data_IF_697176961493
#
_entry.id   IF_697176961493
#
_cell.length_a   1.000
_cell.length_b   1.000
_cell.length_c   1.000
_cell.angle_alpha   90.00
_cell.angle_beta   90.00
_cell.angle_gamma   90.00
#
_symmetry.space_group_name_H-M   'P 1'
#
loop_
_entity.id
_entity.type
_entity.pdbx_description
1 polymer ?
#
# COMPACT_ATOMS: atom_id res chain seq x y z
N UNK A 1 1.55 11.74 -18.82
CA UNK A 1 1.81 11.16 -17.43
C UNK A 1 3.19 12.99 -17.96
N UNK A 2 3.63 13.22 -16.54
CA UNK A 2 4.87 14.12 -16.47
C UNK A 2 5.85 13.21 -15.68
N UNK A 3 7.28 13.27 -16.50
CA UNK A 3 8.41 12.40 -16.36
C UNK A 3 8.89 13.55 -16.21
N UNK A 4 10.12 14.12 -14.80
CA UNK A 4 11.28 14.72 -14.35
C UNK A 4 12.38 14.66 -14.71
N UNK A 5 13.68 15.26 -14.58
CA UNK A 5 14.44 14.86 -15.53
C UNK A 5 15.10 14.07 -14.44
N UNK A 6 15.70 12.93 -14.80
CA UNK A 6 16.84 11.52 -13.93
C UNK A 6 15.63 10.35 -13.50
N UNK A 7 14.08 10.48 -14.06
CA UNK A 7 13.46 9.48 -13.69
C UNK A 7 14.15 8.20 -14.60
N UNK A 8 14.58 7.18 -13.90
CA UNK A 8 14.31 6.23 -14.69
C UNK A 8 13.40 4.82 -14.80
N UNK A 9 12.78 4.91 -15.76
CA UNK A 9 11.35 4.16 -15.59
C UNK A 9 11.52 3.07 -16.67
N UNK A 10 11.34 1.64 -16.44
CA UNK A 10 11.76 0.81 -17.04
C UNK A 10 13.20 0.29 -17.10
N UNK A 11 13.95 0.24 -16.04
CA UNK A 11 15.14 -0.23 -15.72
C UNK A 11 15.16 -1.88 -15.61
N UNK A 12 15.91 -2.22 -16.26
CA UNK A 12 16.10 -3.91 -15.83
C UNK A 12 16.09 -4.18 -14.27
N UNK A 13 15.16 -5.00 -13.67
CA UNK A 13 14.96 -5.72 -12.54
C UNK A 13 16.59 -6.17 -11.86
N UNK A 14 16.66 -5.61 -10.39
CA UNK A 14 17.77 -5.60 -9.65
C UNK A 14 17.88 -7.51 -8.77
N UNK A 15 16.40 -7.86 -9.53
CA UNK A 15 16.52 -9.54 -9.02
C UNK A 15 17.51 -10.21 -9.59
N UNK A 16 18.56 -10.81 -9.11
CA UNK A 16 19.57 -11.83 -9.67
C UNK A 16 18.59 -13.21 -10.35
N UNK A 17 18.00 -12.99 -10.04
CA UNK A 17 17.15 -14.25 -10.68
C UNK A 17 16.60 -14.25 -12.05
N UNK A 18 16.78 -12.98 -12.80
CA UNK A 18 16.59 -12.40 -13.90
C UNK A 18 17.32 -13.44 -15.09
N UNK A 19 16.53 -13.87 -16.08
CA UNK A 19 17.18 -15.11 -17.17
C UNK A 19 17.03 -14.50 -18.74
N UNK A 20 16.53 -13.55 -18.72
CA UNK A 20 16.54 -12.78 -20.49
C UNK A 20 14.82 -12.58 -20.09
N UNK A 21 14.56 -12.86 -21.79
CA UNK A 21 12.93 -12.26 -22.00
C UNK A 21 12.74 -10.90 -22.21
N UNK A 22 11.48 -10.76 -22.21
CA UNK A 22 10.82 -9.31 -22.28
C UNK A 22 10.02 -8.67 -21.43
N UNK A 23 10.34 -8.62 -20.03
CA UNK A 23 9.63 -8.46 -18.44
C UNK A 23 9.55 -6.62 -19.17
N UNK A 24 8.48 -5.95 -18.23
CA UNK A 24 8.32 -4.63 -19.19
C UNK A 24 7.69 -4.11 -17.71
N UNK A 25 7.49 -2.78 -18.04
CA UNK A 25 6.63 -1.59 -16.89
C UNK A 25 4.94 -1.14 -17.52
N UNK A 26 3.91 -0.98 -17.21
CA UNK A 26 2.82 -0.80 -17.77
C UNK A 26 2.40 0.47 -16.76
N UNK A 27 1.86 1.36 -17.51
CA UNK A 27 1.93 3.01 -16.60
C UNK A 27 0.65 3.08 -17.43
N UNK A 28 -0.43 3.96 -16.28
CA UNK A 28 -1.52 4.15 -17.04
C UNK A 28 -1.35 5.54 -16.94
N UNK A 29 -2.42 6.60 -16.80
CA UNK A 29 -2.57 7.65 -17.10
C UNK A 29 -2.14 8.73 -16.36
N UNK A 30 -2.17 10.03 -16.43
CA UNK A 30 -1.96 11.28 -15.65
C UNK A 30 -0.84 10.79 -14.34
N UNK A 31 -0.26 9.93 -13.72
CA UNK A 31 0.85 9.98 -13.33
C UNK A 31 2.06 11.01 -13.23
N UNK A 32 2.30 11.68 -12.70
CA UNK A 32 3.67 12.39 -12.47
C UNK A 32 4.87 11.93 -11.69
N UNK A 33 6.01 11.53 -12.37
CA UNK A 33 7.31 11.17 -11.79
C UNK A 33 8.29 11.74 -11.49
N UNK A 34 8.81 12.37 -10.48
CA UNK A 34 9.72 13.40 -10.02
C UNK A 34 10.86 12.64 -10.15
N UNK A 35 11.87 13.77 -9.67
CA UNK A 35 13.34 14.07 -10.11
C UNK A 35 13.50 12.54 -9.92
N UNK A 36 14.70 11.57 -10.40
CA UNK A 36 15.87 10.09 -9.49
C UNK A 36 14.61 9.39 -9.45
N UNK A 37 13.62 9.10 -9.67
CA UNK A 37 12.60 8.25 -9.62
C UNK A 37 12.77 6.74 -10.07
N UNK A 38 12.97 6.05 -9.77
CA UNK A 38 13.27 4.61 -10.44
C UNK A 38 12.11 3.28 -10.00
N UNK A 39 11.56 3.35 -11.40
CA UNK A 39 10.70 2.17 -11.83
C UNK A 39 11.22 0.87 -12.43
N UNK A 40 11.19 -0.46 -12.41
CA UNK A 40 12.04 -1.34 -12.67
C UNK A 40 10.78 -2.39 -13.24
N UNK A 41 11.53 -2.71 -14.22
CA UNK A 41 10.82 -3.67 -14.97
C UNK A 41 10.07 -5.30 -14.19
N UNK A 42 9.40 -5.96 -14.64
CA UNK A 42 9.09 -7.49 -13.94
C UNK A 42 10.38 -7.97 -14.23
N UNK A 43 10.46 -9.38 -13.12
CA UNK A 43 11.66 -10.36 -13.80
C UNK A 43 11.61 -11.70 -14.60
N UNK A 44 10.56 -11.94 -14.69
CA UNK A 44 10.19 -13.15 -15.72
C UNK A 44 9.57 -12.24 -17.08
N UNK A 45 9.64 -13.52 -17.65
CA UNK A 45 9.68 -13.26 -19.25
C UNK A 45 7.94 -12.82 -19.62
N UNK A 46 7.76 -12.02 -20.41
CA UNK A 46 6.57 -11.70 -20.67
C UNK A 46 5.22 -11.03 -19.39
N UNK A 47 5.90 -10.69 -17.90
CA UNK A 47 5.83 -9.80 -16.91
C UNK A 47 5.97 -8.53 -16.53
N UNK A 48 4.70 -7.64 -15.85
CA UNK A 48 5.32 -6.56 -15.68
C UNK A 48 4.99 -6.09 -14.57
N UNK A 49 5.80 -5.16 -14.03
CA UNK A 49 5.54 -3.93 -12.63
C UNK A 49 4.10 -3.14 -13.43
N UNK A 50 3.42 -2.81 -12.80
CA UNK A 50 2.09 -2.49 -12.90
C UNK A 50 2.30 -1.20 -12.07
N UNK A 51 2.11 0.57 -12.49
CA UNK A 51 1.44 1.32 -11.84
C UNK A 51 -0.35 1.94 -12.60
N UNK A 52 -0.60 1.96 -11.89
CA UNK A 52 -1.94 2.84 -12.01
C UNK A 52 -2.25 3.90 -13.17
N UNK A 53 -3.39 4.48 -12.18
CA UNK A 53 -3.83 6.22 -12.99
C UNK A 53 -3.60 7.03 -12.00
N UNK A 54 -3.06 8.35 -12.09
CA UNK A 54 -2.57 10.22 -11.37
C UNK A 54 -2.20 9.50 -9.77
N UNK A 55 -0.76 8.60 -9.70
CA UNK A 55 -0.32 8.70 -8.94
C UNK A 55 0.94 9.72 -9.01
N UNK A 56 1.32 10.24 -7.47
CA UNK A 56 2.50 11.44 -7.57
C UNK A 56 3.34 10.45 -7.02
N UNK A 57 4.93 10.30 -7.45
CA UNK A 57 5.67 9.81 -7.29
C UNK A 57 6.72 10.46 -7.02
N UNK A 58 7.08 11.16 -5.58
CA UNK A 58 8.17 12.15 -5.63
C UNK A 58 9.09 11.51 -5.10
N UNK A 59 10.66 12.30 -5.41
CA UNK A 59 12.11 11.90 -5.65
C UNK A 59 12.43 11.46 -5.03
N UNK A 60 13.59 10.47 -5.79
CA UNK A 60 14.38 9.46 -5.15
C UNK A 60 13.59 8.28 -5.18
N UNK A 61 12.49 8.20 -4.84
CA UNK A 61 11.12 7.13 -4.60
C UNK A 61 11.72 6.17 -5.91
N UNK A 62 11.59 4.69 -5.44
CA UNK A 62 11.71 3.75 -5.81
C UNK A 62 10.37 2.51 -6.26
N UNK A 63 10.80 1.89 -7.14
CA UNK A 63 9.49 1.37 -7.39
C UNK A 63 10.20 -0.07 -7.69
N UNK A 64 10.18 -1.56 -6.29
CA UNK A 64 11.19 -2.51 -7.46
C UNK A 64 10.46 -3.29 -8.72
N UNK A 65 10.77 -4.43 -9.25
CA UNK A 65 10.12 -5.18 -10.02
C UNK A 65 8.98 -5.76 -9.63
N UNK A 66 7.76 -6.06 -10.49
CA UNK A 66 7.03 -6.88 -10.03
C UNK A 66 5.47 -6.69 -9.30
N UNK A 67 5.91 -4.71 -8.75
CA UNK A 67 5.20 -4.14 -7.76
C UNK A 67 3.94 -3.98 -8.62
N UNK A 68 2.99 -3.78 -8.05
CA UNK A 68 1.02 -3.51 -9.03
C UNK A 68 1.21 -2.76 -7.90
N UNK A 69 1.01 -1.28 -8.11
CA UNK A 69 0.69 -0.01 -7.65
C UNK A 69 -0.84 0.26 -8.51
N UNK A 70 -1.57 0.66 -7.51
CA UNK A 70 -3.05 1.18 -7.83
C UNK A 70 -2.75 3.06 -8.60
N UNK A 71 -4.30 3.39 -8.21
CA UNK A 71 -4.32 4.42 -8.27
C UNK A 71 -5.02 5.92 -7.20
N UNK A 72 -4.26 7.41 -7.50
CA UNK A 72 -4.36 8.18 -6.91
C UNK A 72 -3.29 8.54 -5.61
N UNK A 73 -2.23 7.36 -5.96
CA UNK A 73 -1.26 7.20 -4.46
C UNK A 73 -0.48 8.55 -4.53
N UNK A 74 0.20 8.39 -3.27
CA UNK A 74 1.07 9.51 -3.08
C UNK A 74 2.21 8.77 -2.56
N UNK A 75 3.79 8.82 -3.13
CA UNK A 75 4.75 8.16 -2.47
C UNK A 75 5.71 9.46 -2.21
N UNK A 76 5.80 9.78 -1.42
CA UNK A 76 6.54 10.98 -0.54
C UNK A 76 8.13 10.92 -1.10
N UNK A 77 9.08 11.72 -1.09
CA UNK A 77 10.54 11.50 -1.17
C UNK A 77 11.08 10.67 -0.72
N UNK A 78 12.15 9.93 -1.38
CA UNK A 78 12.50 8.21 -0.83
C UNK A 78 12.38 7.28 -0.31
N UNK A 79 11.20 7.06 -0.69
CA UNK A 79 10.20 6.01 -0.60
C UNK A 79 10.65 4.57 -0.99
N UNK A 80 10.76 3.54 -0.74
CA UNK A 80 11.21 2.45 -1.27
C UNK A 80 9.91 1.08 -1.19
N UNK A 81 9.65 0.56 -2.36
CA UNK A 81 8.77 -0.39 -2.37
C UNK A 81 10.27 -1.60 -2.92
N UNK A 82 10.00 -2.46 -2.27
CA UNK A 82 10.97 -4.03 -2.59
C UNK A 82 9.89 -4.93 -3.68
N UNK A 83 10.57 -5.74 -3.62
CA UNK A 83 9.88 -6.76 -4.91
C UNK A 83 8.44 -7.23 -4.90
N UNK A 84 7.46 -7.08 -5.52
CA UNK A 84 6.36 -8.10 -5.36
C UNK A 84 5.54 -6.98 -4.38
N UNK A 85 5.49 -5.81 -4.18
CA UNK A 85 4.88 -5.26 -3.20
C UNK A 85 3.40 -4.55 -4.18
N UNK A 86 2.13 -4.83 -3.40
CA UNK A 86 0.80 -4.59 -3.75
C UNK A 86 0.51 -3.30 -3.22
N UNK A 87 -0.13 -1.53 -4.04
CA UNK A 87 -0.03 -1.21 -3.32
C UNK A 87 -1.77 -0.68 -3.54
N UNK A 88 -2.64 -0.54 -2.74
CA UNK A 88 -3.81 -0.39 -3.10
C UNK A 88 -4.07 1.20 -3.59
N UNK A 89 -5.69 1.62 -4.16
CA UNK A 89 -5.77 3.02 -4.40
C UNK A 89 -5.70 3.82 -3.41
N UNK A 90 -5.05 4.79 -3.35
CA UNK A 90 -5.24 6.07 -2.29
C UNK A 90 -4.50 6.11 -1.07
N UNK A 91 -3.14 5.11 -1.28
CA UNK A 91 -2.05 4.99 -0.02
C UNK A 91 -1.12 6.09 -0.49
N UNK A 92 -0.97 6.51 0.89
CA UNK A 92 0.02 7.65 1.11
C UNK A 92 1.23 7.25 1.75
N UNK A 93 2.49 6.92 1.05
CA UNK A 93 3.57 6.58 2.02
C UNK A 93 4.74 8.05 2.41
N UNK A 94 4.67 8.11 3.48
CA UNK A 94 5.77 8.87 4.22
C UNK A 94 6.95 8.94 3.69
N UNK A 95 7.76 10.13 3.55
CA UNK A 95 9.24 10.29 3.29
C UNK A 95 9.61 9.29 3.52
N UNK A 96 10.88 8.71 2.83
CA UNK A 96 11.73 7.69 3.59
C UNK A 96 11.09 6.73 3.91
N UNK A 97 9.91 6.60 3.83
CA UNK A 97 9.07 5.09 4.23
C UNK A 97 9.41 3.82 3.27
N UNK A 98 9.79 2.60 4.07
CA UNK A 98 10.19 1.22 3.48
C UNK A 98 9.27 0.25 3.08
N UNK A 99 9.12 -0.20 2.32
CA UNK A 99 7.96 -1.20 2.31
C UNK A 99 8.69 -2.76 1.62
N UNK A 100 8.73 -3.96 2.59
CA UNK A 100 9.51 -5.53 2.78
C UNK A 100 8.33 -6.09 1.28
N UNK A 101 9.17 -6.89 0.64
CA UNK A 101 9.22 -7.56 -0.55
C UNK A 101 7.76 -8.23 0.05
N UNK A 102 6.90 -8.49 -1.05
CA UNK A 102 5.95 -9.05 -1.09
C UNK A 102 4.61 -8.48 0.04
N UNK A 103 4.91 -7.70 0.29
CA UNK A 103 3.86 -6.72 1.81
C UNK A 103 3.05 -6.09 0.64
N UNK A 104 1.57 -5.55 1.17
CA UNK A 104 0.58 -5.28 0.46
C UNK A 104 0.34 -3.93 1.69
N UNK A 105 0.02 -2.62 1.29
CA UNK A 105 -0.52 -1.78 1.31
C UNK A 105 -2.25 -1.52 1.33
N UNK A 106 -3.08 -1.71 1.84
CA UNK A 106 -4.34 -1.71 1.74
C UNK A 106 -5.12 0.25 1.34
N UNK A 107 -6.65 0.06 0.71
CA UNK A 107 -6.59 1.10 0.12
C UNK A 107 -6.66 2.53 0.87
N UNK A 108 -6.73 3.69 1.14
CA UNK A 108 -6.60 4.46 2.10
C UNK A 108 -5.42 4.54 3.12
N UNK A 109 -5.00 3.64 3.23
CA UNK A 109 -3.54 3.35 4.42
C UNK A 109 -2.98 4.43 4.05
N UNK A 110 -2.08 4.24 5.05
CA UNK A 110 -1.16 5.28 5.25
C UNK A 110 0.03 4.73 6.19
N UNK A 111 1.51 4.62 5.50
CA UNK A 111 2.71 4.58 5.70
C UNK A 111 3.43 5.65 6.18
N UNK A 112 3.24 5.88 7.62
CA UNK A 112 4.45 7.45 8.17
C UNK A 112 5.56 7.41 7.84
N UNK A 113 5.96 8.61 7.80
CA UNK A 113 7.75 8.56 7.34
C UNK A 113 8.64 8.01 7.82
N UNK A 114 9.91 7.82 7.47
CA UNK A 114 10.54 7.07 7.89
C UNK A 114 10.39 5.33 8.67
N UNK A 115 9.20 5.10 8.10
CA UNK A 115 8.89 3.52 9.04
C UNK A 115 9.23 2.76 8.03
N UNK A 116 9.56 1.61 8.67
CA UNK A 116 9.77 0.23 8.36
C UNK A 116 8.70 -0.67 8.16
N UNK A 117 8.01 -0.92 7.01
CA UNK A 117 6.64 -2.26 6.76
C UNK A 117 6.82 -3.52 6.41
N UNK A 118 6.92 -4.15 6.82
CA UNK A 118 7.39 -5.49 6.63
C UNK A 118 5.92 -6.76 7.13
N UNK A 119 5.13 -6.41 6.83
CA UNK A 119 3.84 -7.31 7.04
C UNK A 119 2.38 -6.25 6.56
N UNK A 120 1.63 -6.87 6.20
CA UNK A 120 0.48 -6.22 5.49
C UNK A 120 -0.55 -5.27 6.11
N UNK A 121 -0.19 -3.93 5.85
CA UNK A 121 -0.96 -2.79 6.29
C UNK A 121 -2.34 -2.55 5.68
N UNK A 122 -3.48 -3.24 6.83
CA UNK A 122 -5.09 -3.08 5.97
C UNK A 122 -5.71 -1.57 5.68
N UNK A 123 -6.25 -1.56 4.98
CA UNK A 123 -7.15 -0.40 4.39
C UNK A 123 -7.48 0.60 5.41
N UNK A 124 -7.34 2.06 5.13
CA UNK A 124 -7.70 2.80 6.34
C UNK A 124 -7.00 3.10 7.39
N UNK A 125 -5.72 2.19 7.66
CA UNK A 125 -4.92 2.57 8.88
C UNK A 125 -3.87 3.49 8.57
N UNK A 126 -3.47 3.97 9.86
CA UNK A 126 -2.15 4.65 9.84
C UNK A 126 -1.08 3.46 10.59
N UNK A 127 0.37 3.08 9.68
CA UNK A 127 1.16 2.60 10.47
C UNK A 127 2.26 3.78 10.81
N UNK A 128 3.03 3.35 11.76
CA UNK A 128 4.09 3.80 11.53
C UNK A 128 5.51 3.36 12.83
N UNK A 129 6.38 3.69 12.59
CA UNK A 129 7.39 2.81 13.27
C UNK A 129 8.34 1.88 12.31
N UNK A 130 9.63 1.55 13.28
CA UNK A 130 10.58 0.33 12.47
C UNK A 130 10.70 -0.72 13.86
N UNK A 131 10.46 -2.10 13.54
CA UNK A 131 9.03 -2.04 12.42
C UNK A 131 7.72 -1.55 12.91
N UNK A 132 6.93 -1.11 11.77
CA UNK A 132 6.13 -0.28 11.71
C UNK A 132 4.63 -1.26 12.61
N UNK A 133 3.79 -0.36 13.54
CA UNK A 133 2.68 -0.81 13.97
C UNK A 133 1.41 0.14 13.83
N UNK A 134 0.06 -0.31 13.48
CA UNK A 134 -0.83 0.33 12.99
C UNK A 134 -0.81 1.10 14.81
N UNK A 135 -1.18 2.72 14.50
CA UNK A 135 -1.34 3.61 15.68
C UNK A 135 -2.79 3.99 15.56
N UNK A 136 -3.01 4.22 14.28
CA UNK A 136 -4.31 4.92 14.30
C UNK A 136 -5.50 4.49 12.92
N UNK A 137 -6.63 4.87 12.78
CA UNK A 137 -7.24 4.81 11.37
C UNK A 137 -6.95 6.16 10.56
N UNK A 138 -6.75 6.17 9.33
CA UNK A 138 -6.60 7.13 9.16
C UNK A 138 -8.23 8.42 8.55
N UNK A 139 -8.62 8.89 9.21
CA UNK A 139 -9.32 10.11 9.30
C UNK A 139 -9.37 10.88 8.76
N UNK A 140 -8.39 11.56 8.95
CA UNK A 140 -8.03 12.51 7.87
C UNK A 140 -8.18 12.36 6.47
N UNK A 141 -7.50 11.55 6.22
CA UNK A 141 -7.43 10.99 4.70
C UNK A 141 -8.77 10.68 4.30
N UNK A 142 -9.40 9.76 4.51
CA UNK A 142 -11.02 9.24 4.43
C UNK A 142 -12.21 10.29 4.33
N UNK A 143 -11.61 11.56 5.39
CA UNK A 143 -12.60 13.15 5.52
C UNK A 143 -12.50 13.87 4.16
N UNK A 144 -11.12 13.83 3.70
CA UNK A 144 -10.39 14.71 2.02
C UNK A 144 -10.59 14.22 1.27
N UNK A 145 -11.20 12.47 1.15
CA UNK A 145 -11.50 11.65 0.61
C UNK A 145 -12.86 11.48 0.55
N UNK A 146 -13.88 12.36 1.31
CA UNK A 146 -15.66 12.51 0.99
C UNK A 146 -15.73 11.31 1.93
N UNK A 147 -15.14 10.35 2.44
CA UNK A 147 -16.34 9.57 3.35
C UNK A 147 -17.04 10.25 4.31
N UNK A 148 -18.03 9.69 4.79
CA UNK A 148 -19.26 10.43 5.26
C UNK A 148 -18.90 9.87 6.89
N UNK A 149 -19.46 10.68 8.07
CA UNK A 149 -19.76 10.33 9.29
C UNK A 149 -19.85 9.22 9.64
N UNK A 150 -20.31 8.90 8.85
CA UNK A 150 -21.46 7.07 8.91
C UNK A 150 -20.55 6.36 8.81
N UNK A 151 -19.38 6.25 7.67
CA UNK A 151 -18.37 5.37 7.26
C UNK A 151 -17.30 5.72 7.99
N UNK A 152 -16.95 6.81 8.14
CA UNK A 152 -15.50 7.09 9.93
C UNK A 152 -16.08 5.76 10.74
N UNK A 153 -17.06 6.26 11.44
CA UNK A 153 -17.61 5.06 12.55
C UNK A 153 -17.47 4.10 12.59
N UNK A 154 -17.99 3.19 10.99
CA UNK A 154 -17.58 2.12 10.66
C UNK A 154 -16.07 1.91 10.46
N UNK A 155 -15.54 2.62 10.14
CA UNK A 155 -13.80 2.25 10.32
C UNK A 155 -13.03 2.51 11.89
N UNK A 156 -13.73 3.12 12.22
CA UNK A 156 -13.38 3.30 13.92
C UNK A 156 -13.94 1.97 14.58
N UNK A 157 -15.27 1.40 14.42
CA UNK A 157 -15.68 -0.13 14.89
C UNK A 157 -14.07 -1.24 14.08
N UNK A 158 -13.97 -0.98 12.95
CA UNK A 158 -13.40 -2.12 12.69
C UNK A 158 -11.64 -1.63 13.48
N UNK A 159 -11.51 -0.59 13.49
CA UNK A 159 -10.19 -0.49 14.41
C UNK A 159 -10.10 -0.85 15.37
N UNK A 160 -11.36 -0.61 16.23
CA UNK A 160 -11.15 -0.63 18.07
C UNK A 160 -11.64 -2.43 18.17
N UNK A 161 -12.02 -3.37 16.83
CA UNK A 161 -11.93 -4.99 16.78
C UNK A 161 -10.68 -5.50 16.45
N UNK A 162 -10.04 -5.04 15.80
CA UNK A 162 -8.66 -5.35 15.43
C UNK A 162 -7.66 -5.02 16.28
N UNK A 163 -7.76 -4.07 17.03
CA UNK A 163 -6.40 -3.25 17.57
C UNK A 163 -6.20 -2.82 18.82
N UNK A 164 -7.66 -2.93 19.92
CA UNK A 164 -8.29 -2.65 20.87
C UNK A 164 -8.99 -2.78 21.95
N UNK A 165 -9.72 -4.15 21.11
CA UNK A 165 -10.69 -4.85 21.74
C UNK A 165 -10.04 -6.19 22.42
N UNK A 166 -8.64 -6.43 22.62
CA UNK A 166 -8.10 -7.45 23.37
C UNK A 166 -7.78 -8.90 22.46
N UNK A 167 -8.42 -8.93 21.48
CA UNK A 167 -8.88 -10.16 20.79
C UNK A 167 -7.32 -10.57 19.94
N UNK A 168 -7.38 -11.44 19.66
CA UNK A 168 -6.35 -12.54 18.92
C UNK A 168 -7.13 -12.32 17.01
N UNK A 169 -6.11 -12.74 16.57
CA UNK A 169 -6.72 -11.95 15.09
C UNK A 169 -7.71 -12.93 14.57
N UNK A 170 -7.70 -14.38 14.39
CA UNK A 170 -8.70 -14.88 14.59
C UNK A 170 -10.16 -14.27 15.21
N UNK A 171 -10.25 -14.31 16.14
CA UNK A 171 -11.32 -13.93 16.94
C UNK A 171 -11.78 -12.20 16.35
N UNK A 172 -10.31 -11.63 16.52
CA UNK A 172 -11.14 -10.25 15.38
C UNK A 172 -11.68 -9.97 14.09
N UNK A 173 -11.51 -11.31 13.55
CA UNK A 173 -11.82 -11.60 12.38
C UNK A 173 -13.26 -12.56 12.01
N UNK A 174 -12.96 -13.17 13.31
CA UNK A 174 -14.96 -13.71 13.51
C UNK A 174 -15.57 -12.52 13.88
N UNK A 175 -15.62 -11.75 14.88
CA UNK A 175 -16.14 -10.39 15.37
C UNK A 175 -16.57 -9.34 13.68
N UNK A 176 -15.56 -9.28 13.07
CA UNK A 176 -15.75 -8.05 12.17
C UNK A 176 -17.13 -9.35 11.30
N UNK A 177 -17.14 -10.35 10.72
CA UNK A 177 -17.53 -11.26 9.77
C UNK A 177 -18.71 -11.31 10.73
N UNK A 178 -19.01 -11.19 11.82
CA UNK A 178 -21.04 -11.50 12.19
C UNK A 178 -20.90 -9.76 12.92
N UNK A 179 -20.16 -8.89 12.50
CA UNK A 179 -21.31 -8.01 13.18
C UNK A 179 -22.17 -7.09 12.04
N UNK A 180 -23.03 -6.11 12.56
CA UNK A 180 -24.14 -6.14 11.78
C UNK A 180 -23.67 -5.40 10.97
N UNK A 181 -22.83 -4.45 10.28
CA UNK A 181 -22.52 -3.87 9.52
C UNK A 181 -21.65 -4.66 8.64
N UNK A 182 -21.40 -6.20 8.95
CA UNK A 182 -20.49 -6.46 7.91
C UNK A 182 -20.44 -7.01 6.77
N UNK A 183 -21.92 -6.11 6.29
CA UNK A 183 -21.85 -6.48 4.56
C UNK A 183 -21.62 -4.73 4.05
N UNK A 184 -21.10 -3.91 4.82
CA UNK A 184 -20.69 -2.36 4.35
C UNK A 184 -19.19 -2.29 3.62
N UNK A 185 -18.93 -1.75 2.76
CA UNK A 185 -18.14 -1.52 1.90
C UNK A 185 -16.97 -1.66 2.77
N UNK A 186 -16.51 -0.88 4.05
CA UNK A 186 -15.43 -0.47 4.72
C UNK A 186 -15.31 -1.78 5.23
N UNK A 187 -16.18 -2.72 6.10
CA UNK A 187 -15.93 -3.85 6.94
C UNK A 187 -15.70 -4.89 5.65
N UNK A 188 -16.23 -4.85 4.30
CA UNK A 188 -15.70 -6.08 3.37
C UNK A 188 -14.28 -5.69 2.66
N UNK A 189 -14.01 -4.94 2.59
CA UNK A 189 -12.93 -4.32 2.09
C UNK A 189 -11.51 -5.20 3.27
N UNK A 190 -12.09 -4.36 4.53
CA UNK A 190 -11.19 -5.14 5.15
C UNK A 190 -11.00 -6.79 5.57
N UNK A 191 -11.61 -7.27 5.69
CA UNK A 191 -12.03 -8.97 5.58
C UNK A 191 -11.14 -9.34 4.39
N UNK A 192 -11.94 -9.03 3.23
CA UNK A 192 -11.09 -9.61 1.74
C UNK A 192 -9.57 -9.02 2.00
N UNK A 193 -9.43 -8.28 2.45
CA UNK A 193 -8.22 -7.77 2.32
C UNK A 193 -7.26 -8.89 2.84
N UNK A 194 -7.64 -8.97 4.56
CA UNK A 194 -7.13 -9.87 5.54
C UNK A 194 -7.38 -11.70 5.05
N UNK A 195 -8.09 -11.72 4.37
CA UNK A 195 -8.26 -13.23 3.86
C UNK A 195 -7.29 -13.57 2.78
N UNK A 196 -6.85 -12.22 1.73
CA UNK A 196 -5.50 -13.00 0.93
C UNK A 196 -4.54 -12.33 1.66
N UNK A 197 -4.31 -12.06 2.75
CA UNK A 197 -2.95 -11.80 3.54
C UNK A 197 -1.62 -12.94 3.88
N UNK A 198 -0.19 -12.79 2.69
CA UNK A 198 0.18 -13.74 3.21
C UNK A 198 1.03 -13.69 4.40
N UNK A 199 1.65 -12.64 4.59
CA UNK A 199 2.44 -11.80 5.30
C UNK A 199 2.04 -11.78 7.08
N UNK A 200 0.69 -11.87 7.07
CA UNK A 200 0.07 -11.44 8.39
C UNK A 200 -0.06 -9.97 7.92
N UNK A 201 -0.99 -9.32 8.61
CA UNK A 201 -1.14 -7.61 8.89
C UNK A 201 -0.23 -7.00 10.09
N UNK A 202 0.03 -6.35 9.98
CA UNK A 202 0.38 -5.63 10.68
C UNK A 202 -0.26 -5.26 12.16
N UNK A 203 0.43 -5.54 13.23
CA UNK A 203 -0.06 -5.74 14.60
C UNK A 203 -0.87 -4.01 15.24
N UNK A 204 -1.09 -4.10 16.20
CA UNK A 204 -1.81 -2.63 16.52
C UNK A 204 -0.41 -2.25 18.03
N UNK A 205 -0.18 -1.13 18.24
CA UNK A 205 0.20 -0.56 18.94
C UNK A 205 -0.22 -0.32 20.44
#
# INVERSE_FOLDING_TARGET
>A
CEVFPYACIGGKTQDLKFKGGLPGVRIGDNNVFREYVTVHAATYDGDFTVIGDRNTILAYSHVAHDCVVGNDCVMSNGTMLAGHVIVEDHVIIGGYGGVHQFCRLGAYAMLSATAKLVQDLPPFFIADGTPAVVRAFNKVGLERNGHTPAQLDRVKQIYRILYRDGLNRSQAMERLTAHPDATSAEFQRVIAFAAKSERGLVPGA
#
